data_IF_279567067948
#
_entry.id   IF_279567067948
#
_cell.length_a   1.000
_cell.length_b   1.000
_cell.length_c   1.000
_cell.angle_alpha   90.00
_cell.angle_beta   90.00
_cell.angle_gamma   90.00
#
_symmetry.space_group_name_H-M   'P 1'
#
loop_
_entity.id
_entity.type
_entity.pdbx_description
1 polymer ?
#
# COMPACT_ATOMS: atom_id res chain seq x y z
N UNK A 1 -12.49 20.12 1.94
CA UNK A 1 -11.73 18.74 1.52
C UNK A 1 -11.47 18.17 3.04
N UNK A 2 -11.96 17.51 3.44
CA UNK A 2 -11.84 16.57 5.20
C UNK A 2 -10.18 16.32 4.78
N UNK A 3 -9.42 16.71 5.27
CA UNK A 3 -8.22 16.21 5.31
C UNK A 3 -7.96 14.73 6.39
N UNK A 4 -8.01 13.65 4.99
CA UNK A 4 -7.85 12.01 5.56
C UNK A 4 -6.25 11.65 5.56
N UNK A 5 -5.22 12.04 6.41
CA UNK A 5 -4.00 12.07 6.37
C UNK A 5 -4.07 11.67 8.01
N UNK A 6 -2.50 10.43 7.91
CA UNK A 6 -2.34 10.14 9.12
C UNK A 6 -1.94 11.32 10.22
N UNK A 7 -1.68 11.18 11.12
CA UNK A 7 -1.43 12.43 12.06
C UNK A 7 0.40 12.89 11.85
N UNK A 8 0.82 13.81 11.34
CA UNK A 8 2.38 14.56 11.45
C UNK A 8 3.08 13.81 12.40
N UNK A 9 4.16 13.32 12.18
CA UNK A 9 5.11 13.40 13.38
C UNK A 9 6.74 13.22 12.90
N UNK A 10 7.05 14.47 12.07
CA UNK A 10 8.23 14.73 11.59
C UNK A 10 9.61 14.51 12.66
N UNK A 11 10.30 13.75 11.66
CA UNK A 11 11.47 13.57 12.28
C UNK A 11 11.57 12.19 12.98
N UNK A 12 10.34 11.20 13.20
CA UNK A 12 10.46 10.05 13.72
C UNK A 12 11.40 9.04 12.94
N UNK A 13 12.04 8.90 14.09
CA UNK A 13 13.51 7.61 13.65
C UNK A 13 12.78 5.93 14.08
N UNK A 14 11.95 6.01 15.07
CA UNK A 14 12.11 5.17 15.86
C UNK A 14 10.66 4.38 15.88
N UNK A 15 10.02 3.62 14.84
CA UNK A 15 8.16 3.48 14.49
C UNK A 15 7.53 3.27 15.78
N UNK A 16 7.08 4.35 16.23
CA UNK A 16 5.43 4.28 16.81
C UNK A 16 4.40 3.73 16.29
N UNK A 17 3.52 3.09 16.65
CA UNK A 17 2.48 2.76 15.69
C UNK A 17 1.33 2.99 16.21
N UNK A 18 1.10 3.68 17.15
CA UNK A 18 -0.08 3.93 18.05
C UNK A 18 -0.25 5.38 17.94
N UNK A 19 0.54 6.22 17.66
CA UNK A 19 0.66 7.26 17.19
C UNK A 19 -0.28 7.71 15.57
N UNK A 20 -0.68 6.28 15.17
CA UNK A 20 -1.48 6.72 13.65
C UNK A 20 -2.87 6.21 14.18
N UNK A 21 -3.24 5.98 15.48
CA UNK A 21 -4.12 5.94 16.25
C UNK A 21 -5.19 7.35 15.41
N UNK A 22 -6.09 6.96 14.93
CA UNK A 22 -7.53 8.41 14.59
C UNK A 22 -8.95 7.99 14.55
N UNK A 23 -9.64 9.05 15.35
CA UNK A 23 -11.11 8.93 14.59
C UNK A 23 -11.67 10.01 14.05
N UNK A 24 -12.11 8.73 12.69
CA UNK A 24 -12.99 10.14 11.80
C UNK A 24 -14.33 9.55 11.97
N UNK A 25 -14.87 10.68 11.84
CA UNK A 25 -16.82 11.16 11.50
C UNK A 25 -17.22 11.12 10.08
N UNK A 26 -18.06 10.21 9.70
CA UNK A 26 -18.62 10.62 8.38
C UNK A 26 -20.00 10.14 8.25
N UNK A 27 -20.89 10.72 7.57
CA UNK A 27 -22.54 10.20 7.66
C UNK A 27 -22.56 8.93 6.61
N UNK A 28 -23.30 7.49 7.16
CA UNK A 28 -23.66 7.01 6.67
C UNK A 28 -25.14 6.21 6.60
N UNK A 29 -25.51 5.32 5.52
CA UNK A 29 -26.72 5.08 5.30
C UNK A 29 -26.42 3.47 5.32
N UNK A 30 -27.70 3.64 6.69
CA UNK A 30 -28.46 2.06 7.12
C UNK A 30 -29.12 1.33 6.43
N UNK A 31 -28.79 0.72 5.72
CA UNK A 31 -29.55 -0.44 4.23
C UNK A 31 -29.84 -1.36 4.94
N UNK A 32 -31.04 -1.96 4.75
CA UNK A 32 -31.42 -3.27 5.14
C UNK A 32 -30.39 -4.27 3.74
N UNK A 33 -30.20 -5.37 4.70
CA UNK A 33 -28.76 -6.04 4.28
C UNK A 33 -29.01 -6.98 2.41
N UNK A 34 -30.60 -6.84 2.77
CA UNK A 34 -31.06 -7.67 1.01
C UNK A 34 -30.93 -6.85 -0.05
N UNK A 35 -30.61 -4.95 0.43
CA UNK A 35 -30.48 -3.99 0.06
C UNK A 35 -29.11 -3.72 -0.72
N UNK A 36 -28.35 -4.59 -0.14
CA UNK A 36 -26.70 -3.61 0.06
C UNK A 36 -26.26 -3.69 -1.57
N UNK A 37 -26.44 -4.69 -2.43
CA UNK A 37 -25.82 -4.67 -3.51
C UNK A 37 -26.31 -3.61 -4.44
N UNK A 38 -26.88 -2.89 -4.60
CA UNK A 38 -27.53 -1.57 -5.17
C UNK A 38 -26.76 -0.64 -4.92
N UNK A 39 -26.20 -0.28 -3.35
CA UNK A 39 -24.95 0.84 -2.72
C UNK A 39 -23.65 0.56 -3.26
N UNK A 40 -23.24 -0.64 -3.42
CA UNK A 40 -22.22 -0.87 -3.86
C UNK A 40 -21.41 -0.03 -4.70
N UNK A 41 -22.43 0.38 -5.69
CA UNK A 41 -22.20 1.55 -7.24
C UNK A 41 -21.97 2.95 -6.56
N UNK A 42 -22.72 3.59 -5.37
CA UNK A 42 -22.77 4.79 -5.24
C UNK A 42 -21.33 5.49 -5.40
N UNK A 43 -21.54 6.59 -5.68
CA UNK A 43 -20.14 7.22 -6.32
C UNK A 43 -19.52 8.20 -5.09
N UNK A 44 -20.87 8.61 -3.93
CA UNK A 44 -20.45 9.06 -2.73
C UNK A 44 -20.24 8.32 -1.63
N UNK A 45 -19.59 7.04 -1.87
CA UNK A 45 -18.84 6.20 -1.20
C UNK A 45 -17.46 6.91 -0.60
N UNK A 46 -17.33 5.77 0.73
CA UNK A 46 -16.02 6.60 1.34
C UNK A 46 -14.50 6.55 0.83
N UNK A 47 -14.50 5.28 0.02
CA UNK A 47 -13.70 4.93 -0.94
C UNK A 47 -12.06 5.78 -0.70
N UNK A 48 -11.92 4.89 0.52
CA UNK A 48 -10.62 4.88 1.05
C UNK A 48 -9.75 3.52 1.41
N UNK A 49 -9.61 3.11 0.65
CA UNK A 49 -8.18 1.85 1.05
C UNK A 49 -7.48 1.88 1.67
N UNK A 50 -7.24 1.08 2.72
CA UNK A 50 -8.18 -0.24 2.78
C UNK A 50 -9.57 -0.55 3.63
N UNK A 51 -9.82 0.61 3.64
CA UNK A 51 -11.05 1.05 4.70
C UNK A 51 -12.23 0.11 3.68
N UNK A 52 -13.16 -0.36 4.45
CA UNK A 52 -14.02 -1.24 3.98
C UNK A 52 -15.54 -0.29 3.93
N UNK A 53 -15.94 0.06 2.40
CA UNK A 53 -17.39 0.88 2.17
C UNK A 53 -18.51 0.53 3.39
N UNK A 54 -18.49 -0.69 3.63
CA UNK A 54 -19.64 -1.37 3.92
C UNK A 54 -19.56 -2.15 4.94
N UNK A 55 -20.15 -1.92 6.35
CA UNK A 55 -19.56 -2.19 7.76
C UNK A 55 -21.10 -3.07 8.10
N UNK A 56 -20.82 -3.72 9.29
CA UNK A 56 -22.00 -4.20 10.34
C UNK A 56 -22.71 -2.92 11.16
N UNK A 57 -24.16 -2.75 11.30
CA UNK A 57 -24.97 -2.13 11.94
C UNK A 57 -24.71 -2.71 13.32
N UNK A 58 -23.98 -1.63 14.45
CA UNK A 58 -24.22 -1.79 15.84
C UNK A 58 -25.37 -1.86 16.22
N UNK A 59 -26.53 -1.48 15.77
CA UNK A 59 -27.80 -1.65 15.90
C UNK A 59 -28.91 -2.48 15.68
N UNK A 60 -28.24 -2.93 14.48
CA UNK A 60 -29.27 -4.10 13.91
C UNK A 60 -28.26 -5.41 12.97
N UNK A 61 -28.59 -6.22 12.98
CA UNK A 61 -28.31 -7.07 12.30
C UNK A 61 -28.86 -7.62 11.00
N UNK A 62 -29.65 -7.31 10.75
CA UNK A 62 -30.86 -6.70 9.79
C UNK A 62 -30.14 -5.84 8.31
N UNK A 63 -29.52 -4.60 9.12
CA UNK A 63 -29.22 -3.78 8.39
C UNK A 63 -27.46 -4.04 8.33
N UNK A 64 -27.16 -3.14 7.40
CA UNK A 64 -25.69 -2.55 7.31
C UNK A 64 -25.38 -1.12 6.85
N UNK A 65 -24.52 -0.67 7.35
CA UNK A 65 -23.96 1.04 7.06
C UNK A 65 -23.16 0.54 5.87
N UNK A 66 -23.50 1.53 4.97
CA UNK A 66 -22.45 2.01 4.30
C UNK A 66 -22.27 3.38 4.24
N UNK A 67 -21.02 3.22 4.34
CA UNK A 67 -19.81 4.93 4.57
C UNK A 67 -20.12 5.53 3.30
N UNK A 68 -20.09 7.01 3.63
CA UNK A 68 -20.25 7.98 2.71
C UNK A 68 -18.92 8.68 2.80
N UNK A 69 -18.19 9.40 1.86
CA UNK A 69 -17.53 10.37 1.54
C UNK A 69 -17.37 11.47 2.90
N UNK A 70 -16.09 11.71 3.28
CA UNK A 70 -15.88 12.41 4.51
C UNK A 70 -15.94 13.66 4.24
N UNK A 71 -15.94 14.47 3.13
CA UNK A 71 -16.39 16.06 2.76
C UNK A 71 -18.28 16.65 2.78
N UNK A 72 -19.19 14.66 2.90
CA UNK A 72 -20.60 15.15 2.75
C UNK A 72 -21.44 15.69 4.02
N UNK A 73 -22.18 16.68 4.00
CA UNK A 73 -23.04 16.99 5.60
C UNK A 73 -24.23 16.63 4.77
N UNK A 74 -25.40 16.40 6.00
CA UNK A 74 -26.56 16.41 5.65
C UNK A 74 -27.19 17.41 4.37
N UNK A 75 -26.80 18.53 4.40
CA UNK A 75 -27.46 19.76 3.07
C UNK A 75 -26.97 18.99 1.81
N UNK A 76 -25.52 18.56 1.76
CA UNK A 76 -24.95 17.92 0.64
C UNK A 76 -25.76 16.94 0.23
N UNK A 77 -26.25 15.93 0.78
CA UNK A 77 -27.14 15.11 0.33
C UNK A 77 -28.43 15.49 -0.07
N UNK A 78 -28.66 16.47 0.40
CA UNK A 78 -30.11 16.87 -0.26
C UNK A 78 -30.12 17.48 -1.58
N UNK A 79 -28.59 17.74 -2.10
CA UNK A 79 -28.35 18.49 -3.45
C UNK A 79 -27.82 17.34 -4.56
N UNK A 80 -27.54 16.13 -3.84
CA UNK A 80 -27.42 15.37 -4.52
C UNK A 80 -28.24 14.81 -5.79
N UNK A 81 -27.41 14.60 -7.36
CA UNK A 81 -27.78 14.19 -8.51
C UNK A 81 -29.24 13.21 -8.27
N UNK A 82 -30.36 13.05 -8.85
CA UNK A 82 -31.42 12.68 -8.97
C UNK A 82 -30.29 10.75 -8.78
N UNK A 83 -30.37 10.17 -9.53
CA UNK A 83 -29.74 8.73 -9.28
C UNK A 83 -29.30 8.31 -8.18
N UNK A 84 -28.60 9.31 -7.53
CA UNK A 84 -27.59 9.27 -5.88
C UNK A 84 -28.88 9.53 -4.71
N UNK A 85 -29.71 10.35 -5.29
CA UNK A 85 -30.46 10.78 -4.07
C UNK A 85 -31.81 10.04 -4.07
N UNK A 86 -32.42 9.41 -5.04
CA UNK A 86 -33.33 8.75 -5.01
C UNK A 86 -32.57 7.26 -4.65
N UNK A 87 -31.87 7.14 -4.31
CA UNK A 87 -30.97 6.30 -3.80
C UNK A 87 -30.82 5.85 -2.58
N UNK A 88 -30.54 7.38 -2.08
CA UNK A 88 -29.89 7.49 -0.40
C UNK A 88 -31.65 7.68 0.12
N UNK A 89 -32.55 7.71 -0.77
CA UNK A 89 -34.02 7.55 0.02
C UNK A 89 -34.44 6.66 -0.11
N UNK A 90 -33.78 5.50 -0.48
CA UNK A 90 -34.45 3.93 -0.36
C UNK A 90 -33.85 3.31 1.03
N UNK A 91 -32.50 4.00 1.30
CA UNK A 91 -32.16 3.70 2.57
C UNK A 91 -33.09 4.13 3.95
N UNK A 92 -32.76 3.16 4.97
CA UNK A 92 -33.49 3.45 6.08
C UNK A 92 -33.69 4.33 6.97
N UNK A 93 -32.66 4.83 7.24
CA UNK A 93 -32.25 6.14 7.42
C UNK A 93 -30.42 6.19 7.19
N UNK A 94 -30.02 8.05 7.49
CA UNK A 94 -28.98 8.15 7.16
C UNK A 94 -28.90 8.77 8.55
N UNK A 95 -27.27 8.08 8.91
CA UNK A 95 -27.00 8.54 10.42
C UNK A 95 -25.39 8.47 10.00
N UNK A 96 -24.80 9.47 12.06
CA UNK A 96 -23.72 9.83 11.30
C UNK A 96 -22.80 8.79 12.22
N UNK A 97 -21.88 7.15 11.85
CA UNK A 97 -21.21 7.09 12.13
C UNK A 97 -19.44 7.46 12.70
N UNK A 98 -18.96 6.53 13.35
CA UNK A 98 -17.23 6.92 14.03
C UNK A 98 -16.80 5.86 13.84
N UNK A 99 -15.38 5.61 12.99
CA UNK A 99 -14.90 4.81 12.97
C UNK A 99 -13.32 5.10 13.28
N UNK A 100 -12.73 4.13 13.65
CA UNK A 100 -11.23 4.31 14.15
C UNK A 100 -10.23 3.86 12.88
N UNK A 101 -9.33 4.16 12.66
CA UNK A 101 -8.01 4.29 11.34
C UNK A 101 -7.06 3.97 12.15
N UNK A 102 -6.29 2.68 12.06
CA UNK A 102 -5.05 2.32 13.13
C UNK A 102 -3.99 2.54 11.82
N UNK A 103 -2.43 2.32 12.75
CA UNK A 103 -1.69 1.98 11.49
C UNK A 103 -1.95 1.76 10.11
N UNK A 104 -2.54 -0.26 10.88
CA UNK A 104 -2.08 -0.90 9.50
C UNK A 104 -3.31 -0.57 8.13
N UNK A 105 -4.51 0.73 8.42
CA UNK A 105 -5.06 0.90 7.62
C UNK A 105 -4.22 2.15 6.90
N UNK A 106 -3.13 2.50 7.03
CA UNK A 106 -2.71 3.40 6.30
C UNK A 106 -1.55 3.36 5.31
N UNK A 107 -1.45 3.25 4.10
CA UNK A 107 -0.49 3.18 2.81
C UNK A 107 0.97 2.97 3.46
N UNK A 108 1.98 2.33 2.74
CA UNK A 108 3.28 3.26 3.11
C UNK A 108 3.65 4.39 2.60
N UNK A 109 2.84 4.81 1.81
CA UNK A 109 3.46 6.05 1.28
C UNK A 109 2.62 7.16 2.45
N UNK A 110 1.53 6.93 2.97
CA UNK A 110 0.72 7.76 3.96
C UNK A 110 1.66 7.83 5.19
N UNK A 111 2.35 6.56 5.77
CA UNK A 111 2.71 6.57 7.21
C UNK A 111 4.09 7.30 6.63
N UNK A 112 5.06 7.34 5.95
CA UNK A 112 6.38 7.88 5.65
C UNK A 112 5.83 8.68 5.20
N UNK A 113 4.94 9.68 5.00
CA UNK A 113 4.38 10.94 4.71
C UNK A 113 4.79 11.79 5.83
N UNK A 114 3.63 10.91 7.04
CA UNK A 114 3.41 11.35 8.23
C UNK A 114 4.72 11.90 9.13
N UNK A 115 6.08 10.91 8.81
CA UNK A 115 7.16 10.79 9.99
C UNK A 115 8.71 11.43 8.95
N UNK A 116 8.38 11.84 7.74
CA UNK A 116 9.54 12.65 7.16
C UNK A 116 9.54 13.91 7.85
N UNK A 117 10.48 14.32 7.53
CA UNK A 117 11.10 16.15 7.74
C UNK A 117 10.17 16.64 6.78
N UNK A 118 9.42 17.47 7.05
CA UNK A 118 8.69 18.75 6.38
C UNK A 118 9.42 19.08 5.18
N UNK A 119 10.89 19.10 5.08
CA UNK A 119 11.78 19.67 3.87
C UNK A 119 11.96 18.39 3.09
N UNK A 120 11.34 17.21 3.13
CA UNK A 120 11.62 15.81 2.28
C UNK A 120 11.20 16.25 1.09
N UNK A 121 11.92 16.58 -0.22
CA UNK A 121 11.25 16.22 -1.47
C UNK A 121 10.36 15.29 -1.77
N UNK A 122 11.15 14.09 -1.77
CA UNK A 122 10.44 12.73 -2.19
C UNK A 122 10.18 11.97 -0.86
N UNK A 123 9.80 10.92 -1.09
CA UNK A 123 9.12 10.15 0.51
C UNK A 123 9.76 8.50 -0.64
N UNK A 124 10.49 8.12 0.38
CA UNK A 124 10.92 6.64 0.09
C UNK A 124 10.09 5.29 0.06
N UNK A 125 8.61 5.99 -0.57
CA UNK A 125 8.23 4.34 0.14
C UNK A 125 8.09 3.79 -1.22
N UNK A 126 8.84 4.22 -2.14
CA UNK A 126 8.89 2.85 -3.88
C UNK A 126 10.35 1.62 -2.94
N UNK A 127 9.52 0.63 -3.98
CA UNK A 127 10.82 -0.11 -3.26
C UNK A 127 10.52 -1.47 -4.43
N UNK A 128 11.90 -2.29 -4.26
CA UNK A 128 11.81 -3.36 -5.79
C UNK A 128 12.22 -4.22 -4.79
N UNK A 129 10.90 -5.63 -5.14
CA UNK A 129 11.19 -6.61 -4.60
C UNK A 129 10.97 -7.93 -5.68
N UNK A 130 12.13 -8.62 -4.98
CA UNK A 130 12.30 -10.06 -5.59
C UNK A 130 12.55 -11.56 -4.39
N UNK A 131 11.41 -12.04 -4.70
CA UNK A 131 10.81 -12.88 -3.94
C UNK A 131 10.15 -12.45 -2.56
N UNK A 132 10.94 -12.28 -1.88
CA UNK A 132 10.70 -12.30 -0.48
C UNK A 132 11.18 -11.09 0.43
N UNK A 133 12.22 -10.57 -1.00
CA UNK A 133 12.94 -9.46 -0.36
C UNK A 133 12.60 -8.43 -0.59
N UNK A 134 12.32 -7.22 -0.09
CA UNK A 134 12.12 -5.69 -0.62
C UNK A 134 13.83 -5.43 -0.50
N UNK A 135 13.86 -4.35 -1.90
CA UNK A 135 15.52 -3.33 -2.01
C UNK A 135 15.14 -2.20 -2.21
N UNK A 136 15.72 -0.94 -1.24
CA UNK A 136 15.75 0.19 -1.77
C UNK A 136 16.95 0.67 -2.14
N UNK A 137 17.27 2.19 -2.62
CA UNK A 137 18.48 2.80 -2.83
C UNK A 137 17.89 3.95 -2.03
N UNK A 138 18.63 3.84 -0.70
CA UNK A 138 18.09 5.49 -0.13
C UNK A 138 19.26 6.31 -0.36
N UNK A 139 18.69 7.44 -0.62
CA UNK A 139 19.81 8.80 -0.35
C UNK A 139 20.28 8.77 1.06
N UNK A 140 21.41 9.34 1.12
CA UNK A 140 22.08 10.24 2.04
C UNK A 140 20.88 10.80 3.25
N UNK A 141 20.31 11.44 3.04
CA UNK A 141 19.20 12.13 3.54
C UNK A 141 18.20 11.22 4.35
N UNK A 142 18.43 10.48 3.72
CA UNK A 142 17.16 8.98 4.89
C UNK A 142 17.95 8.18 5.55
N UNK A 143 19.30 8.42 5.13
CA UNK A 143 19.73 7.16 5.99
C UNK A 143 19.67 7.63 7.89
N UNK A 144 19.48 8.58 8.17
CA UNK A 144 18.33 8.28 9.54
C UNK A 144 17.04 7.77 10.05
N UNK A 145 16.78 7.38 8.76
CA UNK A 145 15.37 7.15 8.63
C UNK A 145 15.25 5.64 8.31
N UNK A 146 16.54 4.94 7.89
CA UNK A 146 16.42 3.81 7.36
C UNK A 146 15.78 2.33 8.00
N UNK A 147 15.56 2.47 9.64
CA UNK A 147 15.29 1.19 9.70
C UNK A 147 13.96 1.44 9.89
N UNK A 148 13.37 2.54 10.24
CA UNK A 148 12.15 3.17 10.36
C UNK A 148 11.12 2.59 9.21
N UNK A 149 12.24 3.28 7.80
CA UNK A 149 11.52 3.01 6.38
C UNK A 149 11.68 1.27 6.55
N UNK A 150 12.29 0.51 6.63
CA UNK A 150 12.37 -0.75 6.20
C UNK A 150 11.51 -1.58 7.42
N UNK A 151 10.92 -0.86 8.69
CA UNK A 151 9.88 -1.87 9.22
C UNK A 151 8.54 -1.42 8.42
N UNK A 152 8.59 -0.14 7.87
CA UNK A 152 7.11 0.45 7.59
C UNK A 152 6.71 -0.67 6.45
N UNK A 153 7.88 -1.32 5.33
CA UNK A 153 7.70 -1.87 4.08
C UNK A 153 7.56 -3.51 4.42
N UNK A 154 8.09 -3.84 5.95
CA UNK A 154 8.25 -4.92 6.46
C UNK A 154 6.45 -5.38 6.40
N UNK A 155 6.18 -4.30 7.73
CA UNK A 155 5.30 -4.42 8.18
C UNK A 155 3.88 -4.44 7.33
N UNK A 156 3.80 -3.26 6.51
CA UNK A 156 2.60 -3.58 5.03
C UNK A 156 2.57 -4.50 4.32
N UNK A 157 3.46 -5.16 3.64
CA UNK A 157 3.70 -6.54 2.43
C UNK A 157 3.92 -7.69 3.44
N UNK A 158 3.25 -8.89 3.88
CA UNK A 158 3.21 -10.09 4.46
C UNK A 158 4.29 -11.35 3.55
N UNK A 159 4.29 -10.47 1.74
CA UNK A 159 5.14 -11.52 1.22
C UNK A 159 6.52 -11.12 1.75
N UNK A 160 7.01 -9.93 2.08
CA UNK A 160 8.29 -9.49 2.37
C UNK A 160 8.60 -10.39 4.12
N UNK A 161 9.79 -10.65 3.64
CA UNK A 161 10.51 -11.29 4.75
C UNK A 161 12.10 -10.80 5.47
N UNK A 162 12.79 -9.85 4.30
CA UNK A 162 14.09 -9.34 4.47
C UNK A 162 13.94 -7.83 3.49
N UNK A 163 14.02 -7.14 4.04
CA UNK A 163 14.24 -5.54 3.87
C UNK A 163 15.33 -4.75 3.50
N UNK A 164 16.30 -4.90 2.64
CA UNK A 164 17.40 -4.40 2.50
C UNK A 164 17.63 -3.33 1.23
N UNK A 165 18.88 -2.35 1.83
CA UNK A 165 19.48 -1.10 0.92
C UNK A 165 20.14 -1.34 0.28
N UNK A 166 20.67 -1.30 -0.67
CA UNK A 166 21.88 -0.97 -1.80
C UNK A 166 22.64 0.21 -1.23
N UNK A 167 23.81 -0.27 -0.98
CA UNK A 167 25.01 0.51 -0.46
C UNK A 167 25.93 0.72 -1.87
N UNK A 168 26.63 2.69 -1.93
CA UNK A 168 27.58 2.73 -2.99
C UNK A 168 28.55 1.86 -3.41
N UNK A 169 29.11 1.02 -2.30
CA UNK A 169 30.37 0.32 -2.85
C UNK A 169 30.00 -0.98 -3.82
N UNK A 170 30.45 -0.51 -5.15
CA UNK A 170 30.47 -1.56 -5.73
C UNK A 170 31.70 -1.86 -6.01
N UNK A 171 31.41 -3.58 -5.57
CA UNK A 171 32.95 -4.82 -5.31
C UNK A 171 32.80 -5.47 -6.54
N UNK A 172 33.74 -4.86 -7.63
CA UNK A 172 34.57 -6.07 -8.33
C UNK A 172 34.16 -6.56 -9.88
N UNK A 173 34.49 -6.93 -10.31
CA UNK A 173 34.06 -7.85 -11.51
C UNK A 173 32.85 -8.17 -11.82
N UNK A 174 32.19 -8.73 -11.17
CA UNK A 174 30.98 -9.53 -11.13
C UNK A 174 29.48 -8.14 -10.91
N UNK A 175 30.08 -7.31 -10.41
CA UNK A 175 29.00 -5.79 -10.64
C UNK A 175 27.78 -6.64 -9.34
N UNK A 176 28.29 -7.14 -8.28
CA UNK A 176 27.86 -7.27 -7.19
C UNK A 176 27.61 -5.81 -6.51
N UNK A 177 26.42 -5.65 -5.75
CA UNK A 177 25.86 -4.97 -4.84
C UNK A 177 26.29 -5.18 -3.24
N UNK A 178 27.11 -4.32 -2.19
CA UNK A 178 26.99 -4.56 -1.55
C UNK A 178 25.51 -3.81 -0.25
N UNK A 179 25.18 -4.86 0.39
CA UNK A 179 23.86 -4.54 0.75
C UNK A 179 23.86 -4.75 2.39
N UNK A 180 23.08 -3.78 3.21
CA UNK A 180 23.03 -3.98 4.91
C UNK A 180 21.33 -4.00 4.96
N UNK A 181 21.09 -4.80 5.78
CA UNK A 181 19.78 -5.26 6.42
C UNK A 181 18.93 -4.47 7.39
N UNK A 182 17.85 -3.60 6.82
CA UNK A 182 16.91 -2.42 7.12
C UNK A 182 15.80 -3.08 8.52
N UNK A 183 15.36 -3.81 8.14
CA UNK A 183 14.32 -4.64 9.03
C UNK A 183 14.35 -6.60 7.99
N UNK A 184 13.93 -7.09 9.17
CA UNK A 184 13.54 -8.65 8.99
C UNK A 184 14.78 -9.54 9.17
N UNK A 185 14.95 -10.47 8.30
CA UNK A 185 15.88 -11.58 8.28
C UNK A 185 16.88 -10.99 7.02
N UNK A 186 17.97 -11.62 7.59
CA UNK A 186 19.10 -11.58 6.49
C UNK A 186 19.25 -12.83 5.60
N UNK A 187 18.34 -13.26 4.97
CA UNK A 187 18.02 -14.28 3.71
C UNK A 187 17.74 -13.45 2.84
N UNK A 188 19.24 -13.71 2.32
CA UNK A 188 19.07 -12.97 0.43
C UNK A 188 19.24 -14.01 -0.48
N UNK A 189 18.97 -15.36 0.24
CA UNK A 189 18.23 -16.53 -1.27
C UNK A 189 17.08 -16.58 -1.48
N UNK A 190 16.62 -15.27 -3.15
CA UNK A 190 15.48 -14.84 -3.33
C UNK A 190 14.82 -16.77 -4.31
N UNK A 191 13.49 -16.55 -4.19
CA UNK A 191 12.89 -18.01 -5.31
C UNK A 191 11.47 -17.07 -5.55
N UNK A 192 12.01 -16.69 -6.83
CA UNK A 192 10.47 -16.15 -7.99
C UNK A 192 10.39 -16.98 -8.67
N UNK A 193 9.31 -16.43 -10.02
CA UNK A 193 8.66 -16.92 -11.03
C UNK A 193 8.39 -15.78 -11.79
N UNK A 194 9.27 -15.97 -13.24
CA UNK A 194 8.79 -14.70 -14.08
C UNK A 194 9.43 -15.82 -15.55
N UNK A 195 8.27 -14.96 -15.95
CA UNK A 195 7.95 -15.89 -17.57
C UNK A 195 7.89 -17.19 -17.92
N UNK A 196 7.40 -17.89 -17.15
CA UNK A 196 6.96 -19.49 -16.60
C UNK A 196 8.13 -20.60 -15.98
N UNK A 197 9.66 -19.61 -15.57
CA UNK A 197 10.34 -19.81 -15.12
C UNK A 197 10.47 -20.17 -13.59
N UNK A 198 11.17 -20.89 -12.88
CA UNK A 198 11.33 -20.59 -11.60
C UNK A 198 12.84 -20.47 -11.43
N UNK A 199 13.35 -19.29 -10.63
CA UNK A 199 14.51 -18.86 -10.51
C UNK A 199 14.79 -19.44 -8.52
N UNK A 200 16.18 -19.86 -8.36
CA UNK A 200 16.36 -19.43 -7.12
C UNK A 200 17.69 -19.06 -6.99
N UNK A 201 18.15 -18.38 -6.39
CA UNK A 201 19.46 -17.49 -6.09
C UNK A 201 20.10 -16.61 -5.18
N UNK A 202 20.93 -16.86 -4.47
CA UNK A 202 21.22 -15.70 -3.58
C UNK A 202 21.48 -14.15 -4.19
N UNK A 203 20.67 -13.08 -4.06
CA UNK A 203 20.57 -11.67 -4.16
C UNK A 203 21.93 -11.05 -3.99
N UNK A 204 22.43 -11.46 -3.17
CA UNK A 204 23.97 -11.14 -2.36
C UNK A 204 25.35 -11.35 -3.73
N UNK A 205 25.05 -12.23 -4.24
CA UNK A 205 26.01 -12.26 -5.33
C UNK A 205 25.68 -12.75 -6.76
N UNK A 206 24.58 -12.27 -7.08
CA UNK A 206 23.65 -12.65 -8.35
C UNK A 206 23.13 -10.80 -8.86
N UNK A 207 23.44 -10.48 -9.81
CA UNK A 207 22.99 -9.69 -10.83
C UNK A 207 21.17 -10.07 -10.93
N UNK A 208 20.61 -9.38 -10.43
CA UNK A 208 19.11 -9.45 -10.84
C UNK A 208 18.43 -8.23 -11.22
N UNK A 209 17.48 -8.04 -11.95
CA UNK A 209 16.49 -6.74 -12.25
C UNK A 209 14.85 -7.58 -13.04
N UNK A 210 14.42 -7.52 -12.27
CA UNK A 210 12.87 -8.31 -12.78
C UNK A 210 12.40 -7.20 -13.78
N UNK A 211 12.54 -6.13 -13.69
CA UNK A 211 12.14 -5.12 -14.57
C UNK A 211 12.80 -5.07 -16.68
N UNK A 212 13.87 -6.27 -16.76
CA UNK A 212 14.12 -6.64 -17.90
C UNK A 212 13.08 -8.22 -18.09
N UNK A 213 12.42 -8.28 -17.54
CA UNK A 213 11.08 -9.08 -17.72
C UNK A 213 10.61 -9.01 -18.91
N UNK A 214 10.35 -8.43 -19.41
CA UNK A 214 9.27 -7.77 -21.12
C UNK A 214 10.51 -7.63 -21.67
N UNK A 215 11.53 -7.30 -21.76
CA UNK A 215 12.67 -7.61 -22.89
C UNK A 215 13.15 -9.06 -22.39
N UNK A 216 13.38 -10.19 -22.20
CA UNK A 216 13.69 -10.87 -22.12
C UNK A 216 12.49 -11.64 -22.37
N UNK A 217 11.01 -11.75 -22.20
CA UNK A 217 10.03 -12.11 -22.95
C UNK A 217 10.04 -12.09 -24.42
N UNK A 218 10.22 -10.33 -24.86
CA UNK A 218 10.25 -10.13 -26.17
C UNK A 218 10.89 -10.67 -27.40
N UNK A 219 12.05 -10.87 -26.56
CA UNK A 219 13.73 -11.77 -27.18
C UNK A 219 13.17 -13.41 -27.68
N UNK A 220 12.95 -13.87 -26.68
CA UNK A 220 12.43 -15.35 -26.37
C UNK A 220 10.98 -15.48 -27.48
N UNK A 221 10.23 -14.17 -27.53
CA UNK A 221 8.89 -14.47 -28.62
C UNK A 221 9.89 -14.69 -29.96
N UNK A 222 10.98 -13.59 -30.26
CA UNK A 222 11.85 -13.92 -31.89
C UNK A 222 12.58 -15.11 -32.25
N UNK A 223 12.15 -15.39 -31.31
CA UNK A 223 13.29 -17.62 -31.66
C UNK A 223 12.51 -18.48 -31.60
N UNK A 224 12.87 -19.21 -33.11
CA UNK A 224 11.80 -20.21 -33.63
C UNK A 224 12.96 -21.82 -33.24
N UNK A 225 11.71 -22.49 -33.02
CA UNK A 225 12.59 -23.84 -33.05
C UNK A 225 13.29 -24.23 -33.87
N UNK A 226 14.60 -24.94 -33.13
CA UNK A 226 15.83 -25.24 -33.80
C UNK A 226 16.56 -24.64 -34.03
N UNK A 227 16.82 -23.11 -33.03
CA UNK A 227 17.41 -22.11 -33.58
C UNK A 227 18.39 -22.17 -32.10
N UNK A 228 20.25 -21.66 -32.41
CA UNK A 228 20.78 -21.99 -31.56
C UNK A 228 21.30 -20.64 -31.15
N UNK A 229 21.79 -20.29 -29.94
CA UNK A 229 21.53 -18.99 -28.89
C UNK A 229 22.68 -19.27 -28.05
N UNK A 230 23.76 -18.14 -28.95
CA UNK A 230 24.55 -17.71 -27.87
C UNK A 230 24.52 -16.84 -26.83
N UNK A 231 24.45 -16.77 -25.52
CA UNK A 231 24.45 -15.65 -24.52
C UNK A 231 25.66 -15.52 -24.19
#
# INVERSE_FOLDING_TARGET
MVDFSPIRRPGMTTLDRDVFKQKFKTLALRVPSKKISSFIHLKELLNQPPLHNIISDPESSQTKLVLLRLDLCEEDIAQLPGESRDKIEEAVAVVTHTFEVTYDDWSIDQILRAVMPEESVEIPSSYTQIGHIAHLNLKEEYLPYKHLIGQVILDKNKKITSVVNKTHAIDNTFRNFQMEVLAGNSDTVAQLAENGCRFRFDFARVYWNSRLQSEHERLVKQFHRAESICE
#
